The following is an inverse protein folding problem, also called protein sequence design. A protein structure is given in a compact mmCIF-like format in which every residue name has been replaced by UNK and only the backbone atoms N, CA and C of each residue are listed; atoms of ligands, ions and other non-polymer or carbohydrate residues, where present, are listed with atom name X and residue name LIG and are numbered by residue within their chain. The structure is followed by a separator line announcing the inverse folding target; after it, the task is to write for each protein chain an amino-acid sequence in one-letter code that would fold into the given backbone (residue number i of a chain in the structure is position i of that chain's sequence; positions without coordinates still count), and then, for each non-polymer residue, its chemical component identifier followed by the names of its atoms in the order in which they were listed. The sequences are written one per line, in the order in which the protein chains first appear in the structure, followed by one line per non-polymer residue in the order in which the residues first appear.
data_IF_657506342836
#
_entry.id   IF_657506342836
#
_cell.length_a   1.000
_cell.length_b   1.000
_cell.length_c   1.000
_cell.angle_alpha   90.00
_cell.angle_beta   90.00
_cell.angle_gamma   90.00
#
_symmetry.space_group_name_H-M   'P 1'
#
loop_
_entity.id
_entity.type
_entity.pdbx_description
1 polymer ?
#
# COMPACT_ATOMS: atom_id res chain seq x y z
N UNK A 1 -10.20 19.56 51.52
CA UNK A 1 -9.22 19.31 50.17
C UNK A 1 -10.47 18.96 48.69
N UNK A 2 -10.94 19.46 48.63
CA UNK A 2 -11.72 19.38 47.38
C UNK A 2 -11.02 19.15 45.87
N UNK A 3 -10.59 17.87 45.76
CA UNK A 3 -9.94 17.68 44.20
C UNK A 3 -10.85 18.46 43.08
N UNK A 4 -10.50 19.06 42.41
CA UNK A 4 -11.67 20.12 41.35
C UNK A 4 -11.52 18.08 40.11
N UNK A 5 -12.37 18.22 39.89
CA UNK A 5 -12.05 17.05 38.92
C UNK A 5 -12.17 17.43 37.23
N UNK A 6 -10.87 17.04 36.64
CA UNK A 6 -10.48 17.79 35.34
C UNK A 6 -11.57 17.20 34.44
N UNK A 7 -12.00 18.12 33.75
CA UNK A 7 -13.23 17.83 32.77
C UNK A 7 -12.06 17.19 31.21
N UNK A 8 -12.68 15.95 30.93
CA UNK A 8 -12.34 15.59 29.73
C UNK A 8 -12.27 16.44 28.38
N UNK A 9 -11.07 16.39 28.01
CA UNK A 9 -10.68 17.23 27.19
C UNK A 9 -11.64 17.13 25.39
N UNK A 10 -12.40 17.84 25.31
CA UNK A 10 -13.22 17.13 23.85
C UNK A 10 -12.26 16.72 22.54
N UNK A 11 -12.14 15.20 22.97
CA UNK A 11 -11.64 14.78 21.50
C UNK A 11 -12.45 15.11 20.40
N UNK A 12 -11.69 15.84 19.54
CA UNK A 12 -12.27 15.89 18.19
C UNK A 12 -12.82 14.63 17.12
N UNK A 13 -14.29 14.88 17.21
CA UNK A 13 -14.48 13.62 16.36
C UNK A 13 -13.28 13.49 15.06
N UNK A 14 -12.80 12.18 14.62
CA UNK A 14 -12.09 12.35 13.53
C UNK A 14 -12.83 12.41 12.57
N UNK A 15 -12.02 13.12 11.39
CA UNK A 15 -12.49 13.16 10.10
C UNK A 15 -13.46 11.71 9.39
N UNK A 16 -14.76 11.90 8.86
CA UNK A 16 -14.96 10.88 8.47
C UNK A 16 -13.91 9.90 7.51
N UNK A 17 -13.41 8.55 7.74
CA UNK A 17 -12.53 7.93 6.43
C UNK A 17 -13.14 7.31 5.44
N UNK A 18 -15.08 7.60 5.22
CA UNK A 18 -15.39 6.83 4.59
C UNK A 18 -15.62 7.37 3.19
N UNK A 19 -15.20 8.28 3.36
CA UNK A 19 -14.78 9.33 1.61
C UNK A 19 -13.65 8.61 0.96
N UNK A 20 -12.81 8.45 1.56
CA UNK A 20 -11.16 8.33 1.24
C UNK A 20 -11.89 6.27 1.07
N UNK A 21 -12.03 5.81 2.14
CA UNK A 21 -12.09 4.40 1.61
C UNK A 21 -13.23 4.18 0.40
N UNK A 22 -14.21 4.98 0.07
CA UNK A 22 -15.21 4.65 -1.10
C UNK A 22 -14.08 4.39 -2.28
N UNK A 23 -13.21 6.26 -1.83
CA UNK A 23 -12.60 5.91 -3.61
C UNK A 23 -11.53 4.91 -3.96
N UNK A 24 -10.74 4.74 -2.79
CA UNK A 24 -10.06 3.97 -2.75
C UNK A 24 -10.55 2.38 -3.37
N UNK A 25 -11.35 1.67 -2.39
CA UNK A 25 -12.15 0.75 -3.16
C UNK A 25 -12.59 1.00 -4.65
N UNK A 26 -13.09 1.83 -5.16
CA UNK A 26 -13.51 2.26 -6.53
C UNK A 26 -12.45 2.21 -7.17
N UNK A 27 -10.89 2.86 -6.95
CA UNK A 27 -10.46 2.58 -8.25
C UNK A 27 -9.25 1.13 -7.95
N UNK A 28 -9.26 0.37 -7.00
CA UNK A 28 -8.93 -0.72 -6.78
C UNK A 28 -10.30 -1.86 -7.08
N UNK A 29 -11.07 -1.36 -7.56
CA UNK A 29 -12.83 -2.30 -8.58
C UNK A 29 -12.12 -2.14 -9.74
N UNK A 30 -11.83 -0.73 -10.15
CA UNK A 30 -11.78 -0.67 -11.79
C UNK A 30 -10.43 -1.25 -12.29
N UNK A 31 -9.18 -1.96 -11.65
CA UNK A 31 -8.11 -2.35 -11.78
C UNK A 31 -7.78 -3.43 -12.52
N UNK A 32 -8.57 -4.22 -12.42
CA UNK A 32 -8.62 -5.32 -13.40
C UNK A 32 -8.93 -5.42 -14.59
N UNK A 33 -10.11 -4.44 -14.30
CA UNK A 33 -10.71 -4.00 -16.28
C UNK A 33 -9.24 -3.23 -16.43
N UNK A 34 -8.77 -1.87 -15.95
CA UNK A 34 -7.69 -1.22 -16.88
C UNK A 34 -6.91 -2.69 -17.21
N UNK A 35 -6.18 -3.39 -16.53
CA UNK A 35 -5.51 -4.44 -17.08
C UNK A 35 -5.74 -5.50 -17.90
N UNK A 36 -7.03 -6.02 -18.07
CA UNK A 36 -7.57 -6.63 -19.30
C UNK A 36 -7.53 -5.62 -20.64
N UNK A 37 -7.67 -4.29 -20.53
CA UNK A 37 -7.78 -3.36 -22.04
C UNK A 37 -5.93 -3.48 -22.39
N UNK A 38 -5.04 -3.08 -20.75
CA UNK A 38 -4.04 -3.21 -21.59
C UNK A 38 -3.44 -4.46 -22.02
N UNK A 39 -3.13 -4.80 -23.01
CA UNK A 39 -2.80 -6.44 -24.08
C UNK A 39 -1.21 -5.88 -23.80
N UNK A 40 -0.46 -4.94 -24.41
CA UNK A 40 0.71 -4.46 -24.64
C UNK A 40 2.01 -4.76 -24.00
N UNK A 41 1.62 -4.35 -22.95
CA UNK A 41 2.54 -4.42 -21.38
C UNK A 41 3.01 -5.14 -20.54
N UNK A 42 3.88 -6.24 -20.69
CA UNK A 42 4.24 -7.21 -19.89
C UNK A 42 3.74 -6.92 -18.21
N UNK A 43 3.30 -7.90 -17.49
CA UNK A 43 3.18 -7.54 -16.25
C UNK A 43 4.16 -7.70 -15.32
N UNK A 44 5.23 -7.71 -15.52
CA UNK A 44 6.83 -7.21 -15.14
C UNK A 44 6.93 -6.00 -15.41
N UNK A 45 6.84 -5.09 -16.37
CA UNK A 45 7.03 -3.92 -16.77
C UNK A 45 6.17 -3.16 -15.96
N UNK A 46 4.85 -3.60 -15.59
CA UNK A 46 3.85 -2.63 -14.75
C UNK A 46 4.35 -2.61 -13.74
N UNK A 47 4.62 -3.60 -12.49
CA UNK A 47 5.17 -3.52 -11.45
C UNK A 47 6.59 -2.56 -11.49
N UNK A 48 7.48 -2.91 -12.82
CA UNK A 48 8.54 -1.54 -12.82
C UNK A 48 7.63 -0.27 -12.82
N UNK A 49 7.11 0.15 -14.00
CA UNK A 49 6.47 1.71 -13.50
C UNK A 49 5.98 1.57 -12.28
N UNK A 50 5.11 1.29 -11.68
CA UNK A 50 4.88 1.48 -10.86
C UNK A 50 5.97 1.29 -9.60
N UNK A 51 6.81 1.19 -9.52
CA UNK A 51 8.35 1.73 -8.85
C UNK A 51 8.58 2.49 -8.89
N UNK A 52 8.78 3.40 -10.36
CA UNK A 52 9.53 4.09 -10.85
C UNK A 52 8.95 5.43 -10.64
N UNK A 53 7.41 5.04 -10.48
CA UNK A 53 6.25 6.49 -10.32
C UNK A 53 6.44 6.48 -9.10
N UNK A 54 6.27 5.96 -7.94
CA UNK A 54 6.23 5.35 -6.29
C UNK A 54 7.46 6.22 -6.01
N UNK A 55 8.58 5.82 -6.27
CA UNK A 55 9.88 6.38 -5.68
C UNK A 55 10.34 7.98 -5.73
N UNK A 56 9.92 8.73 -6.81
CA UNK A 56 9.46 10.06 -6.89
C UNK A 56 8.60 10.93 -5.57
N UNK A 57 7.34 10.19 -5.59
CA UNK A 57 6.80 10.03 -4.68
C UNK A 57 6.96 10.48 -3.31
N UNK A 58 7.30 9.06 -2.99
CA UNK A 58 7.74 8.73 -1.34
C UNK A 58 8.84 10.12 -1.14
N UNK A 59 9.90 10.22 -1.93
CA UNK A 59 10.89 10.94 -1.85
C UNK A 59 10.36 12.23 -1.51
N UNK A 60 9.24 12.59 -2.31
CA UNK A 60 8.67 14.19 -2.04
C UNK A 60 7.63 14.37 -0.50
N UNK A 61 7.44 12.99 -0.26
CA UNK A 61 6.95 13.03 1.24
C UNK A 61 7.69 12.97 1.91
N UNK A 62 8.94 12.17 2.14
CA UNK A 62 9.65 12.26 3.24
C UNK A 62 10.55 13.57 3.45
N UNK A 63 10.38 14.49 2.17
CA UNK A 63 11.33 15.82 2.22
C UNK A 63 9.89 16.95 2.88
N UNK A 64 8.36 16.61 2.22
CA UNK A 64 7.66 17.36 3.12
C UNK A 64 7.60 16.70 4.87
N UNK A 65 7.61 15.56 5.34
CA UNK A 65 7.90 15.61 6.59
C UNK A 65 9.13 15.87 7.05
N UNK A 66 9.98 16.20 6.76
CA UNK A 66 11.40 16.24 6.82
C UNK A 66 12.30 15.03 7.84
N UNK A 67 11.05 13.87 7.25
CA UNK A 67 12.00 12.51 7.85
C UNK A 67 13.79 11.57 7.18
N UNK A 68 14.09 12.77 6.65
CA UNK A 68 15.85 12.32 5.98
C UNK A 68 16.70 11.37 6.90
N UNK A 69 16.56 12.12 7.83
CA UNK A 69 17.74 11.26 9.46
C UNK A 69 17.08 10.09 9.71
N UNK A 70 15.76 9.91 9.42
CA UNK A 70 14.90 8.24 9.65
C UNK A 70 15.23 7.57 8.34
N UNK A 71 15.35 7.74 7.25
CA UNK A 71 15.56 7.16 6.13
C UNK A 71 17.05 7.16 6.12
N UNK A 72 17.88 7.45 6.27
CA UNK A 72 19.30 7.55 6.76
C UNK A 72 19.89 6.63 7.57
N UNK A 73 19.18 6.21 8.28
CA UNK A 73 18.97 5.72 9.81
C UNK A 73 18.86 3.83 9.18
N UNK A 74 17.79 4.12 9.08
CA UNK A 74 17.19 2.24 8.31
C UNK A 74 18.44 2.50 7.43
N UNK A 75 18.76 2.50 6.20
CA UNK A 75 19.59 2.66 5.30
C UNK A 75 20.74 2.12 5.68
N UNK A 76 21.43 2.41 7.32
CA UNK A 76 22.80 2.14 7.63
C UNK A 76 22.61 1.02 8.58
N UNK A 77 21.26 0.57 8.64
CA UNK A 77 20.60 -0.59 9.32
C UNK A 77 20.53 -2.14 8.76
N UNK A 78 21.60 -3.15 8.47
CA UNK A 78 21.71 -4.22 8.13
C UNK A 78 20.72 -4.87 8.15
N UNK A 79 19.87 -5.18 9.24
CA UNK A 79 18.78 -6.14 9.71
C UNK A 79 17.17 -5.33 9.21
N UNK A 80 17.62 -3.90 9.39
CA UNK A 80 16.42 -3.16 9.24
C UNK A 80 16.16 -2.84 7.55
N UNK A 81 17.64 -3.21 6.75
CA UNK A 81 17.39 -3.10 5.37
C UNK A 81 17.15 -4.36 4.74
N UNK A 82 17.46 -5.65 5.12
CA UNK A 82 17.08 -6.82 4.81
C UNK A 82 15.64 -7.51 5.27
N UNK A 83 15.25 -6.52 5.74
CA UNK A 83 13.48 -7.04 6.37
C UNK A 83 12.89 -6.12 5.40
N UNK A 84 13.44 -4.97 4.88
CA UNK A 84 13.00 -4.06 4.00
C UNK A 84 12.65 -4.61 2.61
N UNK A 85 13.87 -5.67 2.34
CA UNK A 85 14.22 -6.18 1.03
C UNK A 85 13.57 -7.13 0.86
N UNK A 86 13.45 -8.23 1.85
CA UNK A 86 12.21 -9.28 2.24
C UNK A 86 10.65 -8.85 1.61
N UNK A 87 10.33 -7.47 2.69
CA UNK A 87 8.89 -7.18 2.39
C UNK A 87 8.50 -6.79 1.12
N UNK A 88 9.82 -5.87 0.24
CA UNK A 88 10.07 -5.57 -1.24
C UNK A 88 9.56 -6.43 -2.03
N UNK A 89 10.53 -7.75 -1.91
CA UNK A 89 10.70 -9.00 -2.76
C UNK A 89 9.08 -9.26 -2.68
N UNK A 90 8.50 -9.60 -1.77
CA UNK A 90 7.64 -10.69 -1.32
C UNK A 90 6.08 -9.86 -1.65
N UNK A 91 5.81 -8.24 -1.77
CA UNK A 91 5.16 -7.14 -2.20
C UNK A 91 5.21 -7.39 -3.58
N UNK A 92 6.80 -7.21 -4.39
CA UNK A 92 6.93 -7.16 -5.82
C UNK A 92 6.26 -9.06 -6.36
N UNK A 93 6.37 -9.93 -5.78
CA UNK A 93 6.26 -11.06 -5.88
C UNK A 93 4.52 -10.98 -6.21
N UNK A 94 4.08 -10.21 -5.30
CA UNK A 94 2.20 -10.46 -4.76
C UNK A 94 1.77 -9.62 -5.88
N UNK A 95 2.27 -8.64 -6.39
CA UNK A 95 1.34 -7.65 -7.38
C UNK A 95 1.89 -8.41 -8.86
N UNK A 96 2.67 -9.11 -8.71
CA UNK A 96 3.23 -9.74 -10.28
C UNK A 96 2.35 -10.56 -10.49
N UNK A 97 2.11 -11.43 -9.55
CA UNK A 97 1.20 -12.57 -9.89
C UNK A 97 -0.31 -12.44 -9.83
N UNK A 98 -0.71 -11.02 -8.93
CA UNK A 98 -2.05 -10.96 -9.60
C UNK A 98 -2.24 -9.81 -10.60
N UNK A 99 -1.27 -9.48 -11.52
CA UNK A 99 -1.54 -8.69 -12.46
C UNK A 99 -1.81 -10.07 -13.37
N UNK A 100 -0.37 -11.03 -13.25
CA UNK A 100 -0.25 -12.23 -14.46
C UNK A 100 -1.26 -13.11 -14.53
N UNK A 101 -1.95 -13.22 -13.34
CA UNK A 101 -3.43 -13.87 -13.13
C UNK A 101 -5.14 -12.96 -13.57
N UNK A 102 -4.76 -11.83 -13.71
CA UNK A 102 -5.94 -10.82 -14.17
C UNK A 102 -5.27 -11.08 -16.04
N UNK A 103 -4.44 -10.85 -16.11
CA UNK A 103 -4.00 -10.97 -18.06
C UNK A 103 -3.92 -12.21 -18.53
N UNK A 104 -3.76 -13.31 -17.59
CA UNK A 104 -4.15 -14.95 -17.79
C UNK A 104 -5.58 -15.24 -18.10
N UNK A 105 -6.80 -13.72 -17.67
CA UNK A 105 -7.96 -14.28 -17.35
C UNK A 105 -8.71 -15.33 -15.98
N UNK A 106 -7.48 -15.13 -15.23
CA UNK A 106 -8.08 -16.20 -13.89
C UNK A 106 -8.08 -14.48 -12.63
N UNK A 107 -9.34 -13.81 -13.58
CA UNK A 107 -9.74 -13.12 -12.68
C UNK A 107 -10.31 -13.37 -11.04
N UNK A 108 -11.04 -14.42 -11.28
CA UNK A 108 -12.08 -14.97 -10.07
C UNK A 108 -10.80 -15.72 -9.27
N UNK A 109 -9.45 -15.81 -10.03
CA UNK A 109 -8.98 -17.00 -9.04
C UNK A 109 -8.11 -15.88 -7.88
N UNK A 110 -7.28 -15.22 -8.55
CA UNK A 110 -7.22 -13.62 -7.99
C UNK A 110 -7.84 -13.30 -6.92
N UNK A 111 -8.65 -12.82 -7.28
CA UNK A 111 -10.23 -12.42 -6.27
C UNK A 111 -10.17 -13.39 -4.61
N UNK A 112 -10.55 -14.72 -5.23
CA UNK A 112 -10.61 -15.63 -3.79
C UNK A 112 -9.50 -14.97 -3.30
N UNK A 113 -7.42 -15.02 -3.98
CA UNK A 113 -6.90 -14.55 -3.29
C UNK A 113 -7.19 -13.80 -2.29
N UNK A 114 -7.46 -12.45 -2.39
CA UNK A 114 -7.40 -11.51 -1.92
C UNK A 114 -8.74 -11.57 -0.84
N UNK A 115 -9.51 -12.06 -1.38
CA UNK A 115 -10.68 -12.32 -0.31
C UNK A 115 -10.37 -13.52 1.12
N UNK A 116 -9.38 -14.24 1.17
CA UNK A 116 -8.66 -14.89 2.03
C UNK A 116 -7.87 -13.70 2.77
N UNK A 117 -6.80 -12.61 2.87
CA UNK A 117 -6.15 -12.45 3.35
C UNK A 117 -6.61 -11.75 4.59
N UNK A 118 -7.50 -11.61 4.86
CA UNK A 118 -8.39 -11.13 6.36
C UNK A 118 -8.64 -12.34 7.54
N UNK A 119 -8.93 -13.78 6.54
CA UNK A 119 -8.51 -14.69 7.60
C UNK A 119 -7.21 -15.65 7.88
N UNK A 120 -6.44 -14.59 7.07
CA UNK A 120 -4.78 -15.12 7.39
C UNK A 120 -4.46 -14.75 8.28
N UNK A 121 -4.77 -12.65 8.01
CA UNK A 121 -4.44 -11.87 8.49
C UNK A 121 -5.36 -11.58 9.89
N UNK A 122 -4.72 -11.29 11.16
CA UNK A 122 -6.01 -10.98 12.18
C UNK A 122 -5.17 -10.23 13.55
#
# INVERSE_FOLDING_TARGET
MTAAASSPATAASPASGLLPALGAYIIWGFLPLYLLLVKTVPPFEFVGWRIIWTLPLCLIIVAFRRQFPDLLTALKSPRTMLALMASAVLIGVNWFVYIWAIMAGEVYAASIGYYLNPLINV
#
